data_IF_830118807300
#
_entry.id   IF_830118807300
#
_cell.length_a   1.000
_cell.length_b   1.000
_cell.length_c   1.000
_cell.angle_alpha   90.00
_cell.angle_beta   90.00
_cell.angle_gamma   90.00
#
_symmetry.space_group_name_H-M   'P 1'
#
loop_
_entity.id
_entity.type
_entity.pdbx_description
1 polymer ?
#
# COMPACT_ATOMS: atom_id res chain seq x y z
N UNK A 1 -37.60 8.66 9.37
CA UNK A 1 -36.03 8.70 10.24
C UNK A 1 -35.60 8.70 8.45
N UNK A 2 -34.38 9.28 8.43
CA UNK A 2 -33.65 9.61 6.99
C UNK A 2 -32.90 7.55 7.41
N UNK A 3 -33.27 6.75 6.50
CA UNK A 3 -32.61 5.17 5.80
C UNK A 3 -31.29 5.55 5.62
N UNK A 4 -30.37 6.19 6.60
CA UNK A 4 -28.94 5.90 6.41
C UNK A 4 -28.41 5.03 5.93
N UNK A 5 -28.12 4.41 4.65
CA UNK A 5 -27.04 3.08 4.33
C UNK A 5 -26.15 3.10 4.96
N UNK A 6 -25.40 1.85 6.12
CA UNK A 6 -24.45 2.02 6.49
C UNK A 6 -23.46 1.04 5.57
N UNK A 7 -22.37 2.21 5.24
CA UNK A 7 -21.63 1.52 3.49
C UNK A 7 -21.00 0.13 3.89
N UNK A 8 -21.18 -0.57 2.83
CA UNK A 8 -20.69 -1.87 2.45
C UNK A 8 -19.07 -1.89 3.59
N UNK A 9 -18.58 -3.04 3.68
CA UNK A 9 -17.04 -3.01 3.93
C UNK A 9 -15.98 -3.31 2.66
N UNK A 10 -16.67 -3.44 1.57
CA UNK A 10 -16.05 -3.26 1.02
C UNK A 10 -15.71 -1.27 0.05
N UNK A 11 -16.46 -1.00 0.34
CA UNK A 11 -16.62 0.75 0.19
C UNK A 11 -16.16 1.16 1.36
N UNK A 12 -15.76 0.88 2.73
CA UNK A 12 -15.00 1.17 3.21
C UNK A 12 -13.76 0.90 3.03
N UNK A 13 -13.35 0.09 2.54
CA UNK A 13 -11.90 -0.59 2.03
C UNK A 13 -11.36 0.21 0.95
N UNK A 14 -11.91 0.32 -0.02
CA UNK A 14 -12.08 1.59 -0.76
C UNK A 14 -11.55 3.17 -0.87
N UNK A 15 -12.94 3.41 0.16
CA UNK A 15 -11.94 4.79 0.89
C UNK A 15 -11.08 5.24 1.64
N UNK A 16 -10.82 3.92 2.65
CA UNK A 16 -9.25 3.73 3.37
C UNK A 16 -7.77 4.17 2.06
N UNK A 17 -8.23 3.00 1.09
CA UNK A 17 -7.24 2.98 -0.27
C UNK A 17 -7.52 4.45 -0.72
N UNK A 18 -8.14 4.84 -1.15
CA UNK A 18 -8.02 6.36 -1.71
C UNK A 18 -7.73 7.34 -0.48
N UNK A 19 -7.88 7.23 0.64
CA UNK A 19 -7.71 8.52 1.68
C UNK A 19 -6.45 8.07 2.16
N UNK A 20 -5.95 7.19 2.94
CA UNK A 20 -5.00 6.87 3.98
C UNK A 20 -3.99 6.01 3.14
N UNK A 21 -4.02 5.28 1.94
CA UNK A 21 -3.59 4.94 0.90
C UNK A 21 -2.85 5.94 -0.13
N UNK A 22 -3.43 7.03 -0.04
CA UNK A 22 -3.38 8.42 -1.14
C UNK A 22 -3.10 9.42 0.02
N UNK A 23 -1.85 9.30 0.78
CA UNK A 23 -1.15 10.42 1.82
C UNK A 23 -2.43 11.60 2.63
N UNK A 24 -3.37 10.74 2.62
CA UNK A 24 -4.26 11.44 3.71
C UNK A 24 -4.79 10.55 4.88
N UNK A 25 -5.06 11.46 5.95
CA UNK A 25 -6.27 11.05 7.14
C UNK A 25 -7.55 10.75 7.05
N UNK A 26 -8.32 9.68 7.21
CA UNK A 26 -9.34 9.04 7.17
C UNK A 26 -10.00 9.51 8.31
N UNK A 27 -10.69 10.48 8.60
CA UNK A 27 -11.80 10.59 9.45
C UNK A 27 -12.85 9.90 9.72
N UNK A 28 -13.32 8.72 10.37
CA UNK A 28 -14.68 8.24 10.21
C UNK A 28 -16.11 8.61 11.50
N UNK A 29 -16.62 9.53 10.94
CA UNK A 29 -17.98 9.74 11.89
C UNK A 29 -18.86 8.87 12.23
N UNK A 30 -19.21 8.31 13.59
CA UNK A 30 -19.65 7.47 14.20
C UNK A 30 -21.18 8.19 14.90
N UNK A 31 -22.64 7.77 14.63
CA UNK A 31 -23.22 8.28 15.12
C UNK A 31 -24.12 7.85 15.99
N UNK A 32 -24.36 8.14 17.59
CA UNK A 32 -24.87 7.22 18.44
C UNK A 32 -26.85 7.66 18.20
N UNK A 33 -27.17 6.75 18.64
CA UNK A 33 -28.75 6.94 17.79
C UNK A 33 -29.42 7.30 19.73
N UNK A 34 -30.70 7.37 19.52
CA UNK A 34 -30.99 8.25 20.67
C UNK A 34 -30.82 7.33 22.01
N UNK A 35 -30.65 6.22 22.28
CA UNK A 35 -29.88 6.01 23.49
C UNK A 35 -28.68 6.61 24.40
N UNK A 36 -27.85 7.16 23.07
CA UNK A 36 -26.86 7.26 23.32
C UNK A 36 -25.58 6.55 23.15
N UNK A 37 -26.10 5.48 22.67
CA UNK A 37 -25.05 4.34 22.18
C UNK A 37 -25.10 4.02 20.38
N UNK A 38 -23.76 3.77 19.57
CA UNK A 38 -23.47 3.18 18.79
C UNK A 38 -24.13 2.30 18.56
N UNK A 39 -25.34 2.01 17.52
CA UNK A 39 -25.56 1.04 16.86
C UNK A 39 -24.92 -0.55 16.89
N UNK A 40 -25.02 -1.31 17.32
CA UNK A 40 -24.18 -2.79 17.13
C UNK A 40 -23.77 -2.79 15.65
N UNK A 41 -24.97 -2.47 15.01
CA UNK A 41 -24.09 -2.91 13.14
C UNK A 41 -22.97 -2.21 12.86
N UNK A 42 -23.17 -0.60 13.10
CA UNK A 42 -22.03 0.12 13.36
C UNK A 42 -21.14 0.14 13.71
N UNK A 43 -20.77 -0.33 14.86
CA UNK A 43 -19.44 -0.79 16.01
C UNK A 43 -18.96 -2.52 15.27
N UNK A 44 -20.04 -2.86 14.53
CA UNK A 44 -19.51 -4.70 13.59
C UNK A 44 -19.03 -3.82 12.74
N UNK A 45 -19.87 -3.44 11.75
CA UNK A 45 -18.95 -2.78 10.31
C UNK A 45 -17.20 -2.05 10.74
N UNK A 46 -17.28 -1.17 11.78
CA UNK A 46 -15.90 -0.89 11.49
C UNK A 46 -14.92 -1.72 12.20
N UNK A 47 -14.95 -2.61 12.95
CA UNK A 47 -14.29 -3.64 13.69
C UNK A 47 -14.10 -4.82 11.74
N UNK A 48 -14.80 -4.80 11.18
CA UNK A 48 -14.61 -5.39 10.14
C UNK A 48 -13.42 -4.24 9.32
N UNK A 49 -13.60 -3.67 8.98
CA UNK A 49 -12.54 -2.53 8.36
C UNK A 49 -11.26 -2.45 9.22
N UNK A 50 -11.31 -2.35 10.45
CA UNK A 50 -9.87 -2.85 11.79
C UNK A 50 -9.70 -4.34 11.38
N UNK A 51 -10.26 -4.79 11.62
CA UNK A 51 -10.07 -6.13 10.90
C UNK A 51 -8.80 -6.56 9.71
N UNK A 52 -10.09 -5.96 8.67
CA UNK A 52 -9.12 -5.96 7.35
C UNK A 52 -7.80 -5.55 7.52
N UNK A 53 -7.48 -3.96 7.75
CA UNK A 53 -6.71 -2.95 7.76
C UNK A 53 -5.42 -4.17 8.66
N UNK A 54 -5.29 -4.51 9.73
CA UNK A 54 -5.00 -5.44 10.38
C UNK A 54 -4.25 -6.43 9.74
N UNK A 55 -5.32 -7.44 9.43
CA UNK A 55 -4.75 -8.94 8.58
C UNK A 55 -4.17 -8.45 7.17
N UNK A 56 -4.23 -7.51 6.36
CA UNK A 56 -3.60 -7.06 5.12
C UNK A 56 -2.87 -6.25 5.31
N UNK A 57 -2.17 -5.30 6.34
CA UNK A 57 -1.24 -4.26 6.60
C UNK A 57 -0.16 -4.34 7.82
N UNK A 58 -0.85 -5.45 8.49
CA UNK A 58 -0.16 -5.53 10.26
C UNK A 58 1.09 -6.42 10.03
N UNK A 59 1.40 -7.25 9.16
CA UNK A 59 2.72 -7.76 8.59
C UNK A 59 2.72 -7.92 7.21
N UNK A 60 3.81 -6.85 6.97
CA UNK A 60 4.51 -7.57 5.39
C UNK A 60 5.02 -8.38 5.13
N UNK A 61 5.31 -8.71 4.20
CA UNK A 61 5.72 -10.07 3.33
C UNK A 61 7.65 -9.76 3.22
N UNK A 62 8.16 -10.47 3.55
CA UNK A 62 9.38 -10.03 4.24
C UNK A 62 10.32 -10.45 3.33
N UNK A 63 11.45 -9.70 2.55
CA UNK A 63 12.37 -10.27 1.47
C UNK A 63 13.67 -10.27 2.26
N UNK A 64 14.36 -11.33 1.45
CA UNK A 64 15.64 -11.92 2.04
C UNK A 64 16.69 -11.02 2.20
N UNK A 65 16.99 -10.05 0.98
CA UNK A 65 17.65 -8.99 0.74
C UNK A 65 16.89 -8.05 0.24
N UNK A 66 17.55 -6.47 0.86
CA UNK A 66 16.94 -5.09 0.60
C UNK A 66 18.20 -4.35 0.09
N UNK A 67 18.26 -4.24 -1.36
CA UNK A 67 19.51 -3.39 -2.18
C UNK A 67 18.68 -2.04 -2.37
N UNK A 68 19.67 -0.81 -2.22
CA UNK A 68 19.56 -0.01 -2.27
C UNK A 68 20.30 0.62 -3.31
N UNK A 69 20.20 1.63 -4.47
CA UNK A 69 21.02 2.16 -4.98
C UNK A 69 21.92 3.40 -4.50
N UNK A 70 23.21 3.66 -4.63
CA UNK A 70 24.13 4.33 -4.37
C UNK A 70 23.25 6.25 -3.88
N UNK A 71 22.79 6.19 -5.10
CA UNK A 71 21.68 7.44 -5.23
C UNK A 71 20.66 7.33 -4.56
N UNK A 72 20.25 6.48 -3.69
CA UNK A 72 18.96 6.25 -3.33
C UNK A 72 18.03 6.29 -3.65
N UNK A 73 17.64 6.21 -5.26
CA UNK A 73 16.65 6.10 -6.28
C UNK A 73 15.95 5.12 -6.40
N UNK A 74 16.48 4.08 -6.00
CA UNK A 74 16.40 2.56 -6.63
C UNK A 74 16.54 1.71 -5.25
N UNK A 75 14.91 0.86 -4.85
CA UNK A 75 14.88 0.24 -4.03
C UNK A 75 14.71 -1.13 -3.90
N UNK A 76 15.47 -2.13 -4.38
CA UNK A 76 14.99 -3.34 -4.35
C UNK A 76 15.12 -4.37 -3.20
N UNK A 77 13.89 -5.46 -3.56
CA UNK A 77 13.33 -6.63 -2.65
C UNK A 77 13.50 -7.64 -3.33
N UNK A 78 14.43 -8.66 -2.65
CA UNK A 78 14.59 -10.18 -3.32
C UNK A 78 13.68 -11.55 -2.41
N UNK A 79 13.11 -11.84 -3.33
CA UNK A 79 12.24 -13.05 -2.73
C UNK A 79 12.91 -14.75 -3.52
N UNK A 80 14.11 -14.71 -4.37
CA UNK A 80 14.35 -15.52 -5.24
C UNK A 80 14.26 -17.39 -4.55
N UNK A 81 14.84 -17.45 -3.44
CA UNK A 81 14.60 -18.64 -3.20
C UNK A 81 13.10 -18.84 -2.29
N UNK A 82 12.43 -18.43 -2.15
CA UNK A 82 11.43 -17.89 -1.73
C UNK A 82 10.11 -17.54 -2.39
N UNK A 83 9.35 -17.37 -3.41
CA UNK A 83 9.05 -16.87 -4.55
C UNK A 83 7.89 -16.57 -3.95
N UNK A 84 7.16 -15.46 -3.72
CA UNK A 84 5.87 -14.90 -3.21
C UNK A 84 5.08 -14.09 -3.85
N UNK A 85 3.52 -14.71 -3.84
CA UNK A 85 2.66 -13.78 -4.53
C UNK A 85 2.24 -12.38 -3.44
N UNK A 86 2.38 -11.54 -4.35
CA UNK A 86 1.63 -10.51 -3.62
C UNK A 86 0.74 -9.57 -4.92
N UNK A 87 -0.06 -8.46 -4.51
CA UNK A 87 -1.10 -7.56 -5.19
C UNK A 87 -0.64 -5.95 -4.86
N UNK A 88 -0.14 -6.20 -3.96
CA UNK A 88 0.23 -4.48 -3.59
C UNK A 88 1.60 -4.35 -2.82
N UNK A 89 2.05 -2.63 -3.07
CA UNK A 89 2.92 -2.15 -2.31
C UNK A 89 2.67 -1.30 -1.60
N UNK A 90 3.22 -0.79 -0.29
CA UNK A 90 2.79 0.54 0.51
C UNK A 90 4.13 0.79 0.56
N UNK A 91 4.37 1.97 0.09
CA UNK A 91 5.91 3.21 0.26
C UNK A 91 5.23 3.95 1.22
N UNK A 92 6.70 4.94 2.16
CA UNK A 92 6.45 5.67 2.86
C UNK A 92 7.66 6.67 2.31
N UNK A 93 7.54 7.99 2.29
CA UNK A 93 8.29 8.93 2.29
C UNK A 93 8.86 8.75 3.77
N UNK A 94 9.88 9.33 4.44
CA UNK A 94 10.50 10.09 5.72
C UNK A 94 9.76 11.78 5.52
N UNK A 95 8.94 12.24 5.51
CA UNK A 95 8.92 13.79 5.58
C UNK A 95 8.98 14.35 6.46
N UNK A 96 10.26 14.47 7.51
CA UNK A 96 10.92 15.23 8.33
C UNK A 96 11.24 16.45 8.04
N UNK A 97 11.17 16.46 6.29
CA UNK A 97 12.66 17.26 5.44
C UNK A 97 11.28 17.37 4.23
N UNK A 98 10.60 17.31 4.42
CA UNK A 98 9.23 17.42 3.68
C UNK A 98 8.83 16.46 2.84
N UNK A 99 7.94 16.41 1.56
CA UNK A 99 7.56 15.73 0.35
C UNK A 99 7.99 15.79 -0.59
N UNK A 100 9.22 15.05 -1.14
CA UNK A 100 9.93 15.37 -2.47
C UNK A 100 9.75 14.59 -3.54
N UNK A 101 9.64 13.69 -3.55
CA UNK A 101 8.73 12.73 -4.70
C UNK A 101 7.85 13.77 -5.60
N UNK A 102 8.14 13.20 -6.82
CA UNK A 102 7.01 13.84 -7.87
C UNK A 102 6.79 12.86 -8.71
N UNK A 103 7.58 11.65 -9.24
CA UNK A 103 7.21 10.66 -10.24
C UNK A 103 8.18 9.53 -9.59
N UNK A 104 6.98 8.21 -9.38
CA UNK A 104 7.86 7.02 -9.56
C UNK A 104 7.32 5.73 -10.07
N UNK A 105 7.85 4.36 -10.41
CA UNK A 105 7.14 3.30 -10.76
C UNK A 105 7.63 1.95 -10.12
N UNK A 106 6.87 1.49 -9.75
CA UNK A 106 7.16 -0.35 -9.34
C UNK A 106 7.08 -1.44 -10.37
N UNK A 107 7.81 -1.85 -10.13
CA UNK A 107 8.24 -2.86 -11.12
C UNK A 107 8.33 -4.48 -10.12
N UNK A 108 8.41 -5.39 -10.61
CA UNK A 108 8.17 -6.70 -10.37
C UNK A 108 9.05 -7.74 -11.62
N UNK A 109 9.80 -8.79 -10.97
CA UNK A 109 10.38 -9.79 -11.52
C UNK A 109 9.46 -11.10 -11.37
N UNK A 110 8.41 -11.67 -12.36
CA UNK A 110 7.84 -12.92 -12.22
C UNK A 110 8.77 -13.84 -11.65
N UNK A 111 8.57 -15.25 -11.53
CA UNK A 111 9.17 -16.25 -11.26
C UNK A 111 9.26 -16.85 -12.51
N UNK A 112 8.66 -16.91 -13.60
CA UNK A 112 8.49 -17.31 -14.78
C UNK A 112 9.66 -16.65 -16.16
N UNK A 113 10.09 -15.83 -15.81
CA UNK A 113 11.03 -15.00 -16.85
C UNK A 113 12.26 -16.03 -16.95
N UNK A 114 12.13 -16.10 -18.16
CA UNK A 114 14.03 -16.70 -18.67
C UNK A 114 14.61 -15.84 -18.79
N UNK A 115 14.49 -14.35 -18.15
CA UNK A 115 15.24 -13.29 -18.55
C UNK A 115 15.38 -12.43 -17.41
N UNK A 116 16.34 -12.71 -16.31
CA UNK A 116 16.14 -12.04 -14.82
C UNK A 116 16.65 -10.86 -14.91
N UNK A 117 16.80 -9.75 -16.16
CA UNK A 117 16.69 -8.77 -16.61
C UNK A 117 15.05 -8.34 -16.95
N UNK A 118 14.56 -8.81 -16.89
CA UNK A 118 13.04 -8.52 -17.05
C UNK A 118 11.91 -8.01 -16.18
N UNK A 119 11.71 -6.64 -16.22
CA UNK A 119 10.86 -5.78 -15.48
C UNK A 119 9.64 -6.17 -15.80
N UNK A 120 8.60 -6.33 -15.01
CA UNK A 120 7.06 -5.74 -15.69
C UNK A 120 6.54 -5.09 -14.95
N UNK A 121 6.63 -3.61 -15.14
CA UNK A 121 5.47 -2.25 -14.53
C UNK A 121 4.40 -3.28 -13.86
N UNK A 122 3.68 -3.12 -12.22
CA UNK A 122 2.96 -3.35 -11.96
C UNK A 122 1.87 -1.87 -11.13
N UNK A 123 2.77 -0.88 -10.97
CA UNK A 123 1.99 0.37 -10.74
C UNK A 123 3.07 1.67 -11.23
N UNK A 124 2.42 2.81 -10.82
CA UNK A 124 3.22 4.16 -11.34
C UNK A 124 2.59 5.18 -10.66
N UNK A 125 3.54 6.30 -10.28
CA UNK A 125 2.69 7.39 -9.33
C UNK A 125 3.18 8.43 -9.08
N UNK A 126 2.76 9.71 -8.23
CA UNK A 126 3.23 10.93 -8.59
C UNK A 126 4.03 11.12 -7.29
N UNK A 127 3.01 11.34 -6.38
CA UNK A 127 3.49 11.60 -4.94
C UNK A 127 3.04 10.39 -4.00
N UNK A 128 3.90 10.27 -2.90
CA UNK A 128 4.38 9.33 -1.64
C UNK A 128 3.39 9.57 -0.20
N UNK A 129 4.29 10.57 -0.01
CA UNK A 129 4.62 11.39 1.26
C UNK A 129 4.14 10.13 2.43
N UNK A 130 3.56 10.17 3.24
CA UNK A 130 3.66 9.57 4.51
C UNK A 130 3.10 8.13 4.26
N UNK A 131 1.95 7.85 3.17
CA UNK A 131 1.88 6.81 2.94
C UNK A 131 1.15 6.60 1.74
N UNK A 132 1.33 5.99 0.61
CA UNK A 132 1.00 5.34 -0.52
C UNK A 132 0.98 3.66 0.02
N UNK A 133 -0.30 3.31 -1.13
CA UNK A 133 -1.19 1.56 -1.18
C UNK A 133 -0.99 1.97 -2.90
N UNK A 134 -0.40 0.94 -3.47
CA UNK A 134 -0.52 0.82 -4.74
C UNK A 134 -1.26 -0.79 -5.07
N UNK A 135 -2.28 -0.71 -5.38
CA UNK A 135 -2.66 -1.99 -5.59
C UNK A 135 -2.80 -2.30 -7.15
N UNK A 136 -2.21 -3.27 -7.02
CA UNK A 136 -1.94 -3.42 -8.80
C UNK A 136 -3.00 -4.11 -9.65
N UNK A 137 -3.02 -3.32 -10.78
CA UNK A 137 -4.95 -3.67 -11.55
C UNK A 137 -4.16 -5.02 -12.40
N UNK A 138 -2.78 -5.61 -12.41
CA UNK A 138 -2.56 -7.17 -13.04
C UNK A 138 -2.78 -7.81 -12.01
N UNK A 139 -3.38 -7.79 -10.76
CA UNK A 139 -4.20 -8.74 -9.53
C UNK A 139 -2.41 -9.42 -8.99
N UNK A 140 -2.94 -10.28 -8.41
CA UNK A 140 -1.68 -10.88 -7.70
C UNK A 140 -0.81 -11.60 -8.51
N UNK A 141 0.57 -11.30 -8.58
CA UNK A 141 1.75 -11.96 -8.83
C UNK A 141 2.42 -12.83 -8.14
N UNK A 142 2.97 -13.85 -8.93
CA UNK A 142 4.20 -14.27 -8.26
C UNK A 142 5.49 -13.80 -8.82
N UNK A 143 6.25 -13.46 -8.16
CA UNK A 143 7.40 -12.66 -7.94
C UNK A 143 8.49 -13.28 -7.16
N UNK A 144 9.99 -13.08 -7.99
CA UNK A 144 11.32 -12.92 -7.32
C UNK A 144 11.83 -11.75 -6.73
N UNK A 145 11.55 -10.65 -7.26
CA UNK A 145 11.79 -9.24 -7.06
C UNK A 145 10.78 -8.47 -6.92
N UNK A 146 10.64 -6.81 -6.37
CA UNK A 146 9.92 -6.27 -6.89
C UNK A 146 11.29 -5.13 -6.69
N UNK A 147 11.12 -3.94 -7.47
CA UNK A 147 12.02 -2.80 -7.32
C UNK A 147 10.92 -1.53 -7.25
N UNK A 148 11.37 -0.08 -6.58
CA UNK A 148 10.71 0.63 -6.45
C UNK A 148 12.17 1.35 -7.38
N UNK A 149 11.43 2.96 -8.04
CA UNK A 149 12.54 3.18 -8.84
C UNK A 149 11.46 5.25 -8.93
N UNK A 150 12.23 6.05 -8.17
CA UNK A 150 12.30 7.55 -8.23
C UNK A 150 12.72 8.23 -9.35
N UNK A 151 11.39 8.30 -10.18
CA UNK A 151 11.79 8.77 -11.16
C UNK A 151 12.02 10.78 -11.37
N UNK A 152 11.47 11.20 -10.66
CA UNK A 152 11.33 12.30 -10.13
C UNK A 152 11.41 13.07 -8.82
N UNK A 153 12.26 13.58 -8.74
CA UNK A 153 12.26 14.43 -7.10
C UNK A 153 12.51 16.09 -7.14
N UNK A 154 12.42 16.44 -6.20
CA UNK A 154 12.69 18.19 -6.09
C UNK A 154 13.94 18.27 -5.15
N UNK A 155 14.00 17.24 -4.34
CA UNK A 155 15.29 16.75 -3.56
C UNK A 155 15.34 15.66 -3.10
N UNK A 156 16.58 15.41 -2.39
CA UNK A 156 17.05 13.74 -1.81
C UNK A 156 15.72 13.16 -1.13
N UNK A 157 15.63 12.06 -2.10
CA UNK A 157 13.87 11.23 -1.23
C UNK A 157 14.72 10.34 -0.03
N UNK A 158 14.19 10.28 0.99
CA UNK A 158 14.32 9.14 1.85
C UNK A 158 13.13 8.55 2.04
N UNK A 159 13.09 7.16 1.61
CA UNK A 159 11.99 5.85 1.73
C UNK A 159 12.34 5.63 3.36
N UNK A 160 11.23 6.09 4.22
CA UNK A 160 11.05 4.90 4.85
C UNK A 160 10.60 4.02 5.51
N UNK A 161 10.05 3.27 4.54
CA UNK A 161 9.21 2.22 4.09
C UNK A 161 8.91 1.94 2.54
N UNK A 162 9.33 0.63 2.13
CA UNK A 162 8.80 -0.03 1.11
C UNK A 162 8.91 -1.49 1.21
N UNK A 163 7.44 -1.73 1.13
CA UNK A 163 6.63 -3.28 1.60
C UNK A 163 5.86 -4.14 0.43
N UNK A 164 5.41 -5.01 0.64
CA UNK A 164 4.63 -5.71 -0.61
C UNK A 164 3.72 -6.58 0.62
N UNK A 165 2.25 -6.41 0.23
CA UNK A 165 1.23 -7.47 0.80
C UNK A 165 0.53 -7.90 -0.27
N UNK A 166 -0.33 -9.16 0.57
CA UNK A 166 -1.14 -10.00 -0.22
C UNK A 166 -2.57 -9.91 0.54
N UNK A 167 -3.80 -9.19 0.28
CA UNK A 167 -4.61 -9.27 1.08
C UNK A 167 -5.95 -9.37 0.48
N UNK A 168 -6.83 -10.43 1.30
CA UNK A 168 -8.03 -10.86 0.37
C UNK A 168 -9.41 -10.16 0.63
#
# INVERSE_FOLDING_TARGET
GVNVTLRSLSELIQVYHETVGRNCLLMLDLTPDRTGLIPSAYARRYKQLGDFIRSCYGTPVLPMERLISDDSLQYIQLFVSSPVTVDRSVIQEDQTDGQVIRAYVVDVQLVDTTNIHQWMKVAQGTSIGNKKIDIWQVGPQLINAVRLTIIKTVDKPVIKSFTVHLCN
#
